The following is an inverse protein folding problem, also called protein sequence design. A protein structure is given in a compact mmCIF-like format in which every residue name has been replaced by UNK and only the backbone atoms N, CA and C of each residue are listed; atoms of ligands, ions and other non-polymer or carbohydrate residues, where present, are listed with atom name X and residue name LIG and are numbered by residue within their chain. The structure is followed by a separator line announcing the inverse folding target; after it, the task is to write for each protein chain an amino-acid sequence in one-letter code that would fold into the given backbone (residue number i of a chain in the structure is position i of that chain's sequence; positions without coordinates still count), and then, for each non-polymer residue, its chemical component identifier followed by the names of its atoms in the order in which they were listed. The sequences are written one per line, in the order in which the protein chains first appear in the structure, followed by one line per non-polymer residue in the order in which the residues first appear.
data_IF_218111180465
#
_entry.id   IF_218111180465
#
_cell.length_a   1.000
_cell.length_b   1.000
_cell.length_c   1.000
_cell.angle_alpha   90.00
_cell.angle_beta   90.00
_cell.angle_gamma   90.00
#
_symmetry.space_group_name_H-M   'P 1'
#
loop_
_entity.id
_entity.type
_entity.pdbx_description
1 polymer ?
#
# COMPACT_ATOMS: atom_id res chain seq x y z
N UNK A 1 5.18 14.39 -21.71
CA UNK A 1 4.24 14.81 -20.12
C UNK A 1 4.83 15.39 -19.03
N UNK A 2 5.05 16.27 -18.58
CA UNK A 2 5.62 16.66 -17.52
C UNK A 2 5.66 15.79 -16.32
N UNK A 3 5.92 15.14 -15.64
CA UNK A 3 5.75 14.08 -14.36
C UNK A 3 5.03 15.26 -13.63
N UNK A 4 3.96 14.60 -12.71
CA UNK A 4 3.65 15.89 -11.96
C UNK A 4 4.13 15.98 -10.86
N UNK A 5 4.59 14.47 -9.95
CA UNK A 5 5.97 14.93 -9.06
C UNK A 5 7.07 16.11 -9.04
N UNK A 6 7.55 16.18 -8.45
CA UNK A 6 8.30 17.35 -8.18
C UNK A 6 9.68 16.63 -8.51
N UNK A 7 10.83 17.00 -9.04
CA UNK A 7 12.54 16.59 -8.64
C UNK A 7 12.49 15.74 -6.74
N UNK A 8 13.25 14.96 -6.54
CA UNK A 8 13.24 14.26 -5.08
C UNK A 8 13.85 15.26 -4.14
N UNK A 9 15.26 15.69 -5.13
CA UNK A 9 16.31 16.37 -4.81
C UNK A 9 15.77 17.65 -4.41
N UNK A 10 15.44 18.60 -5.64
CA UNK A 10 14.66 20.02 -5.40
C UNK A 10 14.16 20.36 -4.53
N UNK A 11 13.20 19.47 -4.07
CA UNK A 11 11.97 19.14 -3.13
C UNK A 11 12.46 19.08 -1.68
N UNK A 12 13.60 18.43 -1.14
CA UNK A 12 13.94 18.44 0.33
C UNK A 12 15.06 19.60 -0.01
N UNK A 13 15.51 19.88 -1.04
CA UNK A 13 16.61 21.35 -0.61
C UNK A 13 15.54 22.80 -0.74
N UNK A 14 14.37 22.62 -0.72
CA UNK A 14 13.25 23.90 -0.91
C UNK A 14 13.17 23.23 0.89
N UNK A 15 12.96 21.94 2.00
CA UNK A 15 12.40 21.80 2.97
C UNK A 15 13.81 21.83 3.53
N UNK A 16 14.94 22.79 3.63
CA UNK A 16 15.73 22.58 4.04
C UNK A 16 17.15 21.12 4.54
N UNK A 17 16.29 20.39 4.12
CA UNK A 17 17.28 18.95 4.46
C UNK A 17 18.37 19.00 3.98
N UNK A 18 19.46 18.88 5.65
CA UNK A 18 21.13 19.18 5.21
C UNK A 18 21.69 18.43 4.44
N UNK A 19 22.04 18.80 3.35
CA UNK A 19 22.62 17.99 1.87
C UNK A 19 24.07 17.92 1.82
N UNK A 20 24.81 16.58 1.38
CA UNK A 20 26.00 16.49 1.19
C UNK A 20 26.30 17.04 -0.03
N UNK A 21 27.23 18.56 0.06
CA UNK A 21 27.25 19.28 -1.34
C UNK A 21 28.09 18.44 -2.42
N UNK A 22 28.91 17.78 -1.79
CA UNK A 22 29.70 16.79 -3.02
C UNK A 22 29.27 16.12 -3.88
N UNK A 23 27.92 15.91 -3.12
CA UNK A 23 26.63 14.75 -3.84
C UNK A 23 25.40 15.34 -4.76
N UNK A 24 25.24 16.31 -4.55
CA UNK A 24 24.06 17.28 -5.36
C UNK A 24 24.51 16.96 -6.72
N UNK A 25 25.14 16.71 -7.58
CA UNK A 25 25.23 16.22 -9.24
C UNK A 25 25.37 15.15 -9.34
N UNK A 26 25.40 14.41 -8.51
CA UNK A 26 25.26 13.07 -8.52
C UNK A 26 24.01 12.30 -8.40
N UNK A 27 24.12 10.85 -9.37
CA UNK A 27 22.60 10.43 -9.68
C UNK A 27 22.29 10.10 -7.96
N UNK A 28 22.61 9.77 -7.17
CA UNK A 28 22.28 9.43 -5.63
C UNK A 28 22.99 10.66 -5.05
N UNK A 29 22.50 11.22 -4.38
CA UNK A 29 22.57 12.76 -3.31
C UNK A 29 22.35 12.30 -2.40
N UNK A 30 23.07 12.60 -1.70
CA UNK A 30 23.18 12.09 0.30
C UNK A 30 22.86 13.50 0.70
N UNK A 31 21.71 13.16 1.72
CA UNK A 31 21.33 14.19 2.93
C UNK A 31 21.25 13.56 4.10
N UNK A 32 20.91 14.44 5.12
CA UNK A 32 20.27 14.18 6.49
C UNK A 32 19.59 13.67 6.50
N UNK A 33 19.15 12.14 7.52
CA UNK A 33 17.88 12.07 7.17
C UNK A 33 16.85 12.34 8.82
N UNK A 34 15.90 12.94 7.93
CA UNK A 34 15.26 13.81 8.90
C UNK A 34 14.35 13.24 10.04
N UNK A 35 14.10 11.74 9.77
CA UNK A 35 13.51 10.89 11.06
C UNK A 35 14.31 10.63 11.61
N UNK A 36 15.51 9.94 11.59
CA UNK A 36 16.49 9.72 12.58
C UNK A 36 17.92 10.42 13.20
N UNK A 37 17.86 11.52 12.26
CA UNK A 37 18.61 12.85 12.21
C UNK A 37 20.45 12.68 12.06
N UNK A 38 20.80 12.91 12.98
CA UNK A 38 22.60 12.83 12.88
C UNK A 38 23.12 11.57 13.74
N UNK A 39 21.88 11.08 14.39
CA UNK A 39 22.26 10.52 15.75
C UNK A 39 22.78 8.76 15.46
N UNK A 40 23.44 8.16 15.85
CA UNK A 40 23.93 6.73 15.84
C UNK A 40 24.83 6.43 14.65
N UNK A 41 26.37 5.74 14.91
CA UNK A 41 27.60 5.08 14.17
C UNK A 41 27.39 4.94 13.05
N UNK A 42 26.81 5.61 11.84
CA UNK A 42 27.20 5.59 10.54
C UNK A 42 27.13 6.95 10.00
N UNK A 43 27.82 7.65 10.75
CA UNK A 43 27.84 8.42 10.05
C UNK A 43 26.65 10.04 9.83
N UNK A 44 27.05 11.15 9.51
CA UNK A 44 25.74 12.55 9.35
C UNK A 44 25.19 12.38 7.60
N UNK A 45 25.35 11.70 6.43
CA UNK A 45 24.61 11.82 5.54
C UNK A 45 24.34 9.83 5.43
N UNK A 46 23.16 9.96 5.41
CA UNK A 46 22.42 8.17 5.66
C UNK A 46 21.62 8.21 4.73
N UNK A 47 20.63 9.47 4.32
CA UNK A 47 19.08 9.16 3.39
C UNK A 47 20.26 9.65 1.88
N UNK A 48 19.92 8.24 1.00
CA UNK A 48 20.04 8.70 -0.27
C UNK A 48 18.47 9.06 -0.83
N UNK A 49 18.77 10.28 -2.11
CA UNK A 49 18.05 10.50 -2.63
C UNK A 49 18.38 10.59 -3.89
N UNK A 50 17.47 9.45 -5.26
CA UNK A 50 17.93 9.30 -6.40
C UNK A 50 16.90 9.91 -7.31
N UNK A 51 17.78 11.18 -8.25
CA UNK A 51 16.68 12.38 -8.94
C UNK A 51 16.13 11.38 -10.33
N UNK A 52 16.98 10.35 -10.81
CA UNK A 52 16.00 9.22 -11.80
C UNK A 52 15.21 8.70 -11.40
N UNK A 53 15.03 7.38 -10.76
CA UNK A 53 14.41 7.04 -10.01
C UNK A 53 13.36 7.78 -9.02
N UNK A 54 13.40 9.15 -8.54
CA UNK A 54 12.42 9.25 -7.88
C UNK A 54 12.33 8.30 -6.54
N UNK A 55 13.30 7.55 -5.97
CA UNK A 55 13.30 6.84 -4.57
C UNK A 55 14.52 7.68 -3.83
N UNK A 56 13.87 7.40 -2.34
CA UNK A 56 14.89 7.67 -1.09
C UNK A 56 14.82 5.95 -0.22
N UNK A 57 16.29 6.36 0.19
CA UNK A 57 16.21 4.95 1.28
C UNK A 57 17.21 5.74 1.88
N UNK A 58 16.73 5.27 3.77
CA UNK A 58 18.19 5.73 4.31
C UNK A 58 18.48 4.06 5.55
N UNK A 59 19.88 4.61 5.36
CA UNK A 59 20.43 3.09 5.66
C UNK A 59 20.37 2.90 7.27
N UNK A 60 19.93 3.62 8.09
CA UNK A 60 19.51 3.65 9.48
C UNK A 60 18.55 3.21 9.89
N UNK A 61 17.36 4.29 9.92
CA UNK A 61 16.29 3.89 10.26
C UNK A 61 15.20 2.96 9.07
N UNK A 62 15.99 2.37 7.94
CA UNK A 62 15.68 1.99 7.12
C UNK A 62 14.21 1.92 6.06
N UNK A 63 13.90 3.66 6.43
CA UNK A 63 12.90 4.35 5.75
C UNK A 63 12.84 4.82 4.03
N UNK A 64 12.27 3.97 3.35
CA UNK A 64 12.02 3.95 1.90
C UNK A 64 11.30 4.24 1.03
N UNK A 65 11.02 4.55 0.20
CA UNK A 65 9.72 4.56 -0.90
C UNK A 65 9.77 5.86 -1.94
N UNK A 66 8.81 6.41 -2.61
CA UNK A 66 8.89 7.47 -3.97
C UNK A 66 8.96 8.46 -3.44
N UNK A 67 8.75 9.59 -4.81
CA UNK A 67 9.02 11.14 -4.05
C UNK A 67 7.90 11.09 -3.08
N UNK A 68 6.56 10.70 -3.76
CA UNK A 68 5.05 11.06 -2.96
C UNK A 68 5.16 10.68 -1.63
N UNK A 69 5.65 9.33 -1.46
CA UNK A 69 6.39 9.16 0.03
C UNK A 69 6.91 9.80 1.04
N UNK A 70 7.88 10.42 -0.17
CA UNK A 70 8.54 11.39 0.84
C UNK A 70 8.10 12.58 1.14
N UNK A 71 7.11 12.96 0.24
CA UNK A 71 6.13 14.72 0.59
C UNK A 71 5.38 14.32 1.72
N UNK A 72 4.76 13.18 1.76
CA UNK A 72 3.70 12.66 2.63
C UNK A 72 4.30 12.80 4.22
N UNK A 73 5.59 11.84 4.58
CA UNK A 73 6.51 11.64 5.28
C UNK A 73 6.60 12.99 6.16
N UNK A 74 7.00 14.01 5.05
CA UNK A 74 7.77 15.39 5.36
C UNK A 74 7.11 15.94 6.11
N UNK A 75 5.76 16.35 5.16
CA UNK A 75 4.44 17.10 5.52
C UNK A 75 3.59 16.92 6.66
N UNK A 76 3.62 15.19 6.73
CA UNK A 76 2.79 14.55 7.74
C UNK A 76 1.65 14.48 7.22
N UNK A 77 1.42 14.37 5.86
CA UNK A 77 0.38 15.00 5.41
C UNK A 77 -0.34 13.55 4.86
N UNK A 78 -1.66 13.12 4.34
CA UNK A 78 -1.81 11.73 3.70
C UNK A 78 -1.97 12.16 2.06
N UNK A 79 -1.98 10.72 0.84
CA UNK A 79 -0.96 10.59 0.00
C UNK A 79 -2.73 11.79 -1.20
N UNK A 80 -3.63 11.34 -0.64
CA UNK A 80 -4.71 12.02 -1.16
C UNK A 80 -4.35 13.52 -1.23
N UNK A 81 -4.09 14.15 -0.01
CA UNK A 81 -3.55 15.55 0.24
C UNK A 81 -2.51 16.10 -0.71
N UNK A 82 -1.77 16.06 -0.67
CA UNK A 82 -0.68 15.54 -1.36
C UNK A 82 -0.38 15.59 -2.59
N UNK A 83 -1.59 14.31 -3.34
CA UNK A 83 -1.44 14.52 -4.38
C UNK A 83 -2.48 15.37 -5.17
N UNK A 84 -3.57 16.03 -4.12
CA UNK A 84 -4.47 16.79 -4.33
C UNK A 84 -3.58 18.42 -4.75
N UNK A 85 -2.57 18.68 -3.66
CA UNK A 85 -1.83 20.14 -3.80
C UNK A 85 -0.81 19.76 -5.03
N UNK A 86 -0.14 18.71 -5.41
CA UNK A 86 0.49 18.91 -6.37
C UNK A 86 -0.30 18.98 -7.97
N UNK A 87 -1.33 18.28 -7.73
CA UNK A 87 -2.32 18.48 -9.32
C UNK A 87 -2.81 19.89 -8.73
N UNK A 88 -2.87 20.57 -8.31
CA UNK A 88 -3.31 22.22 -7.93
C UNK A 88 -2.47 23.19 -8.51
N UNK A 89 -0.84 22.51 -7.75
CA UNK A 89 0.10 23.02 -8.41
C UNK A 89 0.67 23.00 -9.74
N UNK A 90 0.05 21.90 -10.15
CA UNK A 90 0.49 21.81 -11.88
C UNK A 90 -0.52 22.67 -13.13
N UNK A 91 -1.23 23.30 -12.62
CA UNK A 91 -2.57 23.98 -12.61
C UNK A 91 -3.81 22.84 -13.15
N UNK A 92 -3.77 21.70 -12.34
CA UNK A 92 -4.70 20.73 -12.57
C UNK A 92 -5.81 20.85 -12.38
N UNK A 93 -6.92 21.49 -12.50
CA UNK A 93 -8.23 21.23 -12.09
C UNK A 93 -8.90 20.23 -11.70
N UNK A 94 -9.07 20.27 -10.14
CA UNK A 94 -10.16 18.93 -9.56
C UNK A 94 -10.96 18.10 -9.67
N UNK A 95 -11.52 18.93 -10.06
CA UNK A 95 -12.98 18.76 -10.41
C UNK A 95 -12.96 18.09 -11.77
N UNK A 96 -12.55 18.92 -12.83
CA UNK A 96 -12.15 18.39 -14.34
C UNK A 96 -11.58 16.82 -14.14
N UNK A 97 -10.89 16.92 -13.61
CA UNK A 97 -10.03 15.52 -12.85
C UNK A 97 -10.99 14.08 -12.27
N UNK A 98 -11.40 14.65 -11.52
CA UNK A 98 -12.17 13.52 -10.73
C UNK A 98 -13.74 13.22 -11.43
N UNK A 99 -13.95 13.94 -12.25
CA UNK A 99 -14.84 14.31 -13.80
C UNK A 99 -14.65 13.23 -14.70
N UNK A 100 -12.69 13.34 -15.02
CA UNK A 100 -12.51 12.39 -15.97
C UNK A 100 -11.98 11.00 -15.13
N UNK A 101 -11.45 10.69 -14.47
CA UNK A 101 -11.59 9.31 -13.50
C UNK A 101 -12.79 9.16 -13.14
N UNK A 102 -14.07 9.50 -13.46
CA UNK A 102 -15.07 8.75 -13.03
C UNK A 102 -16.11 8.44 -14.03
N UNK A 103 -15.09 9.03 -14.99
CA UNK A 103 -15.91 8.52 -16.64
C UNK A 103 -15.14 7.02 -17.27
N UNK A 104 -14.15 6.91 -16.02
CA UNK A 104 -13.29 5.78 -16.67
C UNK A 104 -13.98 4.18 -15.97
N UNK A 105 -13.58 3.61 -16.75
CA UNK A 105 -14.03 1.82 -16.27
C UNK A 105 -13.31 1.42 -14.75
N UNK A 106 -13.98 1.36 -13.23
CA UNK A 106 -13.22 0.91 -12.18
C UNK A 106 -11.97 -0.05 -12.27
N UNK A 107 -11.49 -0.89 -13.36
CA UNK A 107 -10.60 -2.03 -13.71
C UNK A 107 -9.58 -1.04 -14.36
N UNK A 108 -9.96 0.22 -15.41
CA UNK A 108 -8.49 1.26 -15.74
C UNK A 108 -8.22 1.86 -14.84
N UNK A 109 -8.41 2.27 -13.39
CA UNK A 109 -8.12 3.17 -12.08
C UNK A 109 -7.34 2.02 -11.49
N UNK A 110 -7.16 0.49 -11.69
CA UNK A 110 -6.02 -0.34 -11.00
C UNK A 110 -4.72 0.05 -11.52
N UNK A 111 -3.84 -0.29 -10.34
CA UNK A 111 -2.65 0.63 -10.79
C UNK A 111 -1.80 -1.05 -11.39
N UNK A 112 -0.88 -0.71 -11.98
CA UNK A 112 -0.12 -2.30 -12.21
C UNK A 112 0.41 -2.75 -11.57
N UNK A 113 0.51 -2.83 -10.19
CA UNK A 113 1.00 -3.51 -8.60
C UNK A 113 -0.38 -4.49 -8.75
N UNK A 114 -1.50 -3.44 -8.46
CA UNK A 114 -2.74 -4.63 -8.21
C UNK A 114 -3.40 -5.31 -9.97
N UNK A 115 -2.69 -4.85 -10.97
CA UNK A 115 -3.05 -6.04 -11.79
C UNK A 115 -2.07 -7.27 -12.12
N UNK A 116 -1.16 -6.86 -11.39
CA UNK A 116 0.26 -8.08 -11.07
C UNK A 116 -0.36 -9.09 -10.06
N UNK A 117 -1.61 -8.75 -9.24
CA UNK A 117 -1.95 -9.36 -8.42
C UNK A 117 -3.21 -10.60 -8.87
N UNK A 118 -4.21 -9.82 -10.23
CA UNK A 118 -4.39 -10.54 -11.01
C UNK A 118 -4.13 -11.47 -12.09
N UNK A 119 -2.68 -11.57 -12.21
CA UNK A 119 -1.83 -11.76 -13.10
C UNK A 119 -1.38 -11.21 -14.59
N UNK A 120 -1.86 -9.66 -14.12
CA UNK A 120 -2.00 -9.21 -15.31
C UNK A 120 -0.85 -8.18 -15.28
N UNK A 121 0.19 -8.65 -16.07
CA UNK A 121 1.71 -8.15 -16.05
C UNK A 121 1.47 -7.12 -17.04
N UNK A 122 0.86 -6.90 -18.11
CA UNK A 122 1.04 -5.30 -18.79
C UNK A 122 -0.92 -5.23 -19.62
N UNK A 123 -1.05 -4.65 -19.76
CA UNK A 123 -2.29 -4.14 -20.69
C UNK A 123 -1.50 -4.13 -21.81
N UNK A 124 -1.61 -4.80 -23.00
CA UNK A 124 -1.65 -4.47 -24.14
C UNK A 124 -1.34 -3.10 -24.53
N UNK A 125 -0.09 -2.98 -25.62
CA UNK A 125 -0.44 -1.39 -25.80
C UNK A 125 -0.96 -1.34 -27.23
N UNK A 126 -1.68 -1.85 -27.63
CA UNK A 126 -2.80 -1.96 -28.80
C UNK A 126 -3.84 -1.83 -27.96
N UNK A 127 -4.49 -2.10 -26.26
CA UNK A 127 -5.77 -2.34 -26.02
C UNK A 127 -6.68 -0.35 -25.88
N UNK A 128 -6.01 0.24 -26.13
CA UNK A 128 -6.52 1.48 -26.12
C UNK A 128 -6.93 1.84 -27.95
N UNK A 129 -6.36 0.79 -28.75
CA UNK A 129 -7.41 0.86 -30.41
C UNK A 129 -8.00 -0.40 -30.32
N UNK A 130 -8.58 -1.06 -29.63
CA UNK A 130 -9.48 -2.02 -29.60
C UNK A 130 -10.87 -2.07 -30.03
N UNK A 131 -11.59 -2.83 -30.67
CA UNK A 131 -12.74 -1.89 -30.56
C UNK A 131 -13.57 -2.05 -29.13
N UNK A 132 -14.43 -1.10 -29.23
CA UNK A 132 -14.90 -0.25 -27.56
C UNK A 132 -15.75 -1.49 -26.68
N UNK A 133 -16.30 -2.24 -27.67
CA UNK A 133 -17.31 -3.65 -27.08
C UNK A 133 -16.12 -4.80 -26.44
N UNK A 134 -15.03 -5.13 -27.08
CA UNK A 134 -14.10 -5.75 -26.68
C UNK A 134 -13.02 -5.55 -25.27
N UNK A 135 -13.11 -4.42 -25.20
CA UNK A 135 -12.56 -2.98 -24.13
C UNK A 135 -12.97 -3.34 -22.88
N UNK A 136 -14.99 -3.03 -23.13
CA UNK A 136 -15.56 -2.86 -22.12
C UNK A 136 -15.72 -4.02 -21.18
N UNK A 137 -15.65 -5.47 -22.31
CA UNK A 137 -15.91 -6.79 -21.86
C UNK A 137 -14.78 -7.32 -20.93
N UNK A 138 -13.65 -6.68 -21.43
CA UNK A 138 -11.82 -7.38 -21.06
C UNK A 138 -12.11 -6.46 -19.71
N UNK A 139 -12.15 -5.08 -19.56
CA UNK A 139 -12.08 -4.28 -18.54
C UNK A 139 -13.42 -4.70 -17.44
N UNK A 140 -14.41 -5.57 -18.07
CA UNK A 140 -15.49 -6.17 -16.72
C UNK A 140 -14.79 -7.04 -16.32
N UNK A 141 -14.10 -8.18 -17.10
CA UNK A 141 -13.51 -9.50 -16.64
C UNK A 141 -12.27 -9.18 -15.66
N UNK A 142 -11.60 -8.42 -16.08
CA UNK A 142 -10.64 -7.67 -15.11
C UNK A 142 -11.31 -6.91 -13.58
N UNK A 143 -12.64 -6.56 -13.85
CA UNK A 143 -12.57 -5.94 -12.78
C UNK A 143 -13.67 -7.52 -11.51
N UNK A 144 -13.92 -8.15 -12.47
CA UNK A 144 -14.13 -9.63 -11.60
C UNK A 144 -13.36 -10.28 -10.50
N UNK A 145 -12.37 -10.55 -11.64
CA UNK A 145 -11.27 -10.97 -11.17
C UNK A 145 -10.63 -10.14 -10.04
N UNK A 146 -10.58 -8.86 -10.43
CA UNK A 146 -10.45 -7.89 -9.08
C UNK A 146 -10.95 -8.31 -7.80
N UNK A 147 -12.07 -7.92 -8.10
CA UNK A 147 -13.13 -8.27 -6.89
C UNK A 147 -13.14 -9.59 -6.33
N UNK A 148 -12.76 -10.40 -6.88
CA UNK A 148 -12.64 -12.01 -6.45
C UNK A 148 -11.50 -11.73 -5.60
N UNK A 149 -10.31 -11.43 -6.02
CA UNK A 149 -9.36 -11.35 -5.37
C UNK A 149 -9.15 -10.22 -4.06
N UNK A 150 -9.75 -9.46 -3.94
CA UNK A 150 -10.48 -8.49 -3.11
C UNK A 150 -11.43 -9.51 -2.00
N UNK A 151 -12.09 -9.97 -2.37
CA UNK A 151 -12.89 -10.85 -1.57
C UNK A 151 -12.08 -12.05 -0.75
N UNK A 152 -10.93 -12.75 -1.63
CA UNK A 152 -10.27 -13.57 -0.67
C UNK A 152 -9.15 -12.84 -0.18
N UNK A 153 -8.54 -11.61 0.21
CA UNK A 153 -7.86 -10.49 0.80
C UNK A 153 -8.77 -10.18 2.02
N UNK A 154 -9.70 -10.04 1.93
CA UNK A 154 -10.85 -9.75 2.96
C UNK A 154 -11.25 -10.99 3.62
N UNK A 155 -11.31 -11.72 3.70
CA UNK A 155 -11.65 -12.97 4.31
C UNK A 155 -10.61 -13.97 5.05
N UNK A 156 -9.17 -13.76 4.54
CA UNK A 156 -7.98 -13.99 5.44
C UNK A 156 -7.58 -12.72 6.25
N UNK A 157 -7.70 -12.09 5.67
CA UNK A 157 -7.62 -10.64 6.85
C UNK A 157 -8.68 -10.81 8.21
N UNK A 158 -10.19 -11.13 7.41
CA UNK A 158 -11.21 -11.22 8.94
C UNK A 158 -10.69 -12.27 9.88
N UNK A 159 -10.04 -13.11 9.06
CA UNK A 159 -9.81 -15.22 9.35
C UNK A 159 -8.65 -14.94 10.53
N UNK A 160 -7.39 -13.98 10.40
CA UNK A 160 -6.41 -13.21 11.16
C UNK A 160 -6.88 -12.44 12.07
N UNK A 161 -7.74 -11.53 11.99
CA UNK A 161 -8.17 -10.70 13.01
C UNK A 161 -8.64 -11.72 14.20
N UNK A 162 -10.07 -12.48 13.70
CA UNK A 162 -10.62 -13.14 14.36
C UNK A 162 -9.88 -14.90 15.32
N UNK A 163 -8.90 -15.12 14.84
CA UNK A 163 -7.96 -16.23 14.63
C UNK A 163 -6.98 -15.27 16.27
N UNK A 164 -6.22 -13.79 16.03
CA UNK A 164 -5.39 -13.38 16.58
C UNK A 164 -6.35 -13.07 17.93
N UNK A 165 -7.60 -12.81 17.62
CA UNK A 165 -7.97 -12.48 19.30
C UNK A 165 -8.57 -13.64 19.97
N UNK A 166 -8.60 -14.41 19.23
CA UNK A 166 -8.84 -15.99 20.00
C UNK A 166 -7.46 -16.06 20.94
N UNK A 167 -6.21 -15.95 20.42
CA UNK A 167 -4.98 -16.35 21.18
C UNK A 167 -4.39 -15.20 21.73
N UNK A 168 -4.98 -14.26 21.94
CA UNK A 168 -4.91 -13.15 22.53
C UNK A 168 -3.68 -12.19 21.90
N UNK A 169 -3.51 -12.08 20.44
CA UNK A 169 -2.52 -11.82 19.57
C UNK A 169 -3.10 -11.09 18.80
N UNK A 170 -4.41 -10.03 19.39
CA UNK A 170 -4.83 -9.23 17.80
C UNK A 170 -4.47 -7.86 17.40
N UNK A 171 -2.98 -7.45 18.25
CA UNK A 171 -1.69 -6.25 18.00
C UNK A 171 -1.43 -6.68 16.72
N UNK A 172 -0.98 -8.08 16.72
CA UNK A 172 -0.04 -8.72 15.93
C UNK A 172 -0.72 -9.00 14.83
N UNK A 173 -2.04 -9.28 14.62
CA UNK A 173 -2.80 -9.29 13.42
C UNK A 173 -3.43 -7.97 13.30
N UNK A 174 -3.61 -7.06 13.48
CA UNK A 174 -3.70 -5.15 13.16
C UNK A 174 -2.37 -5.27 12.49
N UNK A 175 -1.08 -5.29 12.73
CA UNK A 175 -0.21 -5.22 12.15
C UNK A 175 0.11 -5.67 10.41
N UNK A 176 -0.24 -6.82 10.66
CA UNK A 176 0.05 -7.73 9.68
C UNK A 176 -1.40 -7.24 8.24
N UNK A 177 -2.51 -6.96 8.84
CA UNK A 177 -3.62 -6.57 8.01
C UNK A 177 -3.48 -5.09 7.58
N UNK A 178 -2.68 -4.41 8.58
CA UNK A 178 -1.84 -2.81 7.82
C UNK A 178 -0.84 -3.10 7.17
N UNK A 179 -0.06 -4.31 6.54
CA UNK A 179 0.89 -4.46 5.67
C UNK A 179 0.27 -5.02 4.76
N UNK A 180 -0.88 -5.82 4.78
CA UNK A 180 -1.35 -6.43 3.55
C UNK A 180 -2.52 -5.25 2.77
N UNK A 181 -3.08 -3.95 3.43
CA UNK A 181 -3.65 -3.34 2.91
C UNK A 181 -2.43 -2.06 2.72
N UNK A 182 -1.69 -2.15 2.63
CA UNK A 182 -0.14 -1.14 2.17
C UNK A 182 -0.10 -1.48 0.61
N UNK A 183 0.83 -3.51 0.80
CA UNK A 183 0.66 -4.14 0.10
C UNK A 183 -0.13 -3.69 -1.48
N UNK A 184 -1.66 -4.56 -1.16
CA UNK A 184 -2.47 -4.45 -2.16
C UNK A 184 -2.71 -3.37 -2.53
N UNK A 185 -2.69 -1.74 -1.51
CA UNK A 185 -2.89 -0.64 -1.72
C UNK A 185 -4.69 -0.34 -1.60
N UNK A 186 -5.05 -1.15 -0.64
CA UNK A 186 -6.68 -1.29 -0.22
C UNK A 186 -7.11 -1.42 1.05
N UNK A 187 -7.59 -0.36 1.73
CA UNK A 187 -7.74 -0.62 3.16
C UNK A 187 -8.58 -1.58 3.58
N UNK A 188 -7.43 -3.10 3.94
CA UNK A 188 -8.82 -3.94 4.63
C UNK A 188 -8.67 -3.99 6.02
N UNK A 189 -8.64 -3.33 6.46
CA UNK A 189 -8.37 -2.93 8.02
C UNK A 189 -10.43 -2.56 8.02
N UNK A 190 -10.62 -1.27 8.00
CA UNK A 190 -11.70 -0.97 8.06
C UNK A 190 -12.74 -1.78 7.78
N UNK A 191 -12.44 -2.48 6.56
CA UNK A 191 -13.73 -3.48 6.23
C UNK A 191 -13.82 -4.91 6.73
N UNK A 192 -12.36 -5.25 7.67
CA UNK A 192 -12.70 -5.82 8.05
C UNK A 192 -13.12 -6.07 9.48
N UNK A 193 -13.18 -4.76 10.10
CA UNK A 193 -14.03 -4.16 11.59
C UNK A 193 -15.11 -4.05 11.49
N UNK A 194 -15.45 -3.32 10.23
CA UNK A 194 -16.96 -3.50 9.67
C UNK A 194 -17.82 -4.92 9.93
N UNK A 195 -17.15 -5.90 9.21
CA UNK A 195 -17.65 -7.21 9.14
C UNK A 195 -17.58 -7.90 10.51
N UNK A 196 -16.49 -7.88 11.02
CA UNK A 196 -16.53 -8.46 12.35
C UNK A 196 -17.36 -8.06 13.58
N UNK A 197 -18.18 -6.82 13.46
CA UNK A 197 -19.11 -6.04 14.21
C UNK A 197 -20.49 -6.33 12.96
N UNK A 198 -20.72 -6.73 12.17
CA UNK A 198 -21.82 -6.67 11.91
C UNK A 198 -22.69 -7.73 12.00
N UNK A 199 -22.13 -8.77 13.41
CA UNK A 199 -23.07 -9.91 13.80
C UNK A 199 -23.66 -10.90 13.29
N UNK A 200 -24.59 -11.39 13.01
CA UNK A 200 -25.49 -12.56 12.45
C UNK A 200 -25.90 -11.95 10.57
N UNK A 201 -25.05 -11.18 10.38
CA UNK A 201 -25.15 -10.74 8.92
C UNK A 201 -23.97 -10.45 8.27
N UNK A 202 -23.02 -11.15 8.28
CA UNK A 202 -21.74 -11.30 7.91
C UNK A 202 -22.13 -10.54 6.04
N UNK A 203 -21.19 -9.86 5.64
CA UNK A 203 -21.03 -9.44 3.92
C UNK A 203 -20.60 -11.03 3.32
N UNK A 204 -21.05 -10.91 1.81
CA UNK A 204 -20.85 -12.08 1.59
C UNK A 204 -19.41 -12.96 1.30
N UNK A 205 -18.96 -12.22 1.10
CA UNK A 205 -17.47 -12.49 1.61
C UNK A 205 -16.76 -13.24 2.88
N UNK A 206 -17.00 -12.65 3.95
CA UNK A 206 -16.85 -13.25 5.34
C UNK A 206 -17.66 -14.44 6.19
N UNK A 207 -18.59 -14.87 5.04
CA UNK A 207 -19.99 -16.10 5.16
C UNK A 207 -18.90 -17.29 5.32
N UNK A 208 -18.81 -18.54 6.20
CA UNK A 208 -18.27 -19.12 6.79
C UNK A 208 -16.66 -18.84 7.42
N UNK A 209 -16.22 -17.78 7.26
CA UNK A 209 -14.51 -17.37 7.89
C UNK A 209 -14.91 -17.57 9.44
N UNK A 210 -15.58 -17.40 10.16
CA UNK A 210 -16.19 -17.22 11.52
C UNK A 210 -16.28 -19.22 11.81
N UNK A 211 -16.91 -20.06 11.19
CA UNK A 211 -16.48 -21.87 11.43
C UNK A 211 -15.47 -22.05 10.92
N UNK A 212 -14.15 -21.50 9.66
CA UNK A 212 -13.29 -21.94 9.49
C UNK A 212 -12.06 -21.57 10.64
N UNK A 213 -12.17 -20.16 11.01
CA UNK A 213 -11.39 -20.08 12.20
C UNK A 213 -11.61 -20.58 13.87
N UNK A 214 -12.85 -21.13 14.13
CA UNK A 214 -13.73 -21.88 15.49
C UNK A 214 -13.42 -23.35 15.21
N UNK A 215 -12.47 -23.68 13.95
CA UNK A 215 -12.34 -24.80 13.33
C UNK A 215 -10.31 -25.09 13.85
N UNK A 216 -10.25 -24.48 13.17
CA UNK A 216 -8.96 -23.81 12.95
C UNK A 216 -8.23 -23.55 14.44
N UNK A 217 -8.99 -22.85 15.10
CA UNK A 217 -8.80 -22.46 16.64
C UNK A 217 -8.67 -23.89 17.55
N UNK A 218 -9.60 -24.57 17.23
CA UNK A 218 -9.99 -26.26 17.83
C UNK A 218 -8.60 -27.09 17.76
N UNK A 219 -8.10 -27.46 16.03
CA UNK A 219 -6.71 -27.66 15.78
C UNK A 219 -5.84 -27.02 16.81
N UNK A 220 -5.51 -26.09 16.89
CA UNK A 220 -4.47 -25.81 17.49
C UNK A 220 -4.64 -25.61 19.08
N UNK A 221 -5.86 -25.60 19.69
CA UNK A 221 -5.47 -26.01 20.99
C UNK A 221 -4.98 -27.74 20.93
N UNK A 222 -6.00 -28.53 20.09
CA UNK A 222 -5.73 -30.03 20.80
C UNK A 222 -3.72 -30.34 20.33
N UNK A 223 -3.12 -29.40 19.14
CA UNK A 223 -2.31 -29.73 18.65
C UNK A 223 -1.43 -29.10 19.95
N UNK A 224 -1.28 -28.30 21.02
CA UNK A 224 -0.80 -27.74 22.56
C UNK A 224 -1.19 -28.52 23.68
N UNK A 225 -2.18 -28.87 23.69
CA UNK A 225 -2.41 -29.80 24.54
C UNK A 225 -1.78 -31.08 24.46
N UNK A 226 -1.39 -31.80 23.21
CA UNK A 226 -0.47 -32.80 23.16
C UNK A 226 0.60 -32.41 23.24
N UNK A 227 1.09 -31.43 23.76
CA UNK A 227 2.59 -31.27 24.29
C UNK A 227 2.76 -30.48 25.61
N UNK A 228 2.58 -31.29 26.81
CA UNK A 228 3.09 -31.13 28.00
C UNK A 228 3.60 -33.44 28.31
N UNK A 229 5.02 -32.85 28.41
CA UNK A 229 5.70 -33.85 29.25
C UNK A 229 7.03 -34.01 28.39
N UNK A 230 8.06 -33.15 27.95
CA UNK A 230 9.43 -33.31 28.03
C UNK A 230 10.62 -32.28 29.15
N UNK A 231 10.20 -32.05 30.06
CA UNK A 231 10.93 -32.02 31.38
C UNK A 231 10.74 -32.79 32.33
N UNK A 232 11.46 -33.45 32.77
CA UNK A 232 11.90 -34.27 34.15
C UNK A 232 13.37 -34.74 33.95
#
# INVERSE_FOLDING_TARGET
MSSILPDLVEYALSKDIRVNRRTINNSQTLFVCPWCGDSLSRGKFKLTLNRKDGLFRCFTCLEKGGTLDFICKIENKSREAVTKELREQAGINETEYQQKQAKKHPAERLTSVQLQFIGIRLRPQHFASMDQAFRDQTNEWILLEWNSFLNQQRSEALSRLMFGIKVDQYQTAIVEIKEMSRTIGHNLLSEVFDAYGCGDKPPEWAIGVKAWVDASYQAYLNANLQSPSQTA
#
